data_IF_661271359541
#
_entry.id   IF_661271359541
#
_cell.length_a   1.000
_cell.length_b   1.000
_cell.length_c   1.000
_cell.angle_alpha   90.00
_cell.angle_beta   90.00
_cell.angle_gamma   90.00
#
_symmetry.space_group_name_H-M   'P 1'
#
loop_
_entity.id
_entity.type
_entity.pdbx_description
1 polymer ?
#
# COMPACT_ATOMS: atom_id res chain seq x y z
N UNK A 1 40.73 -18.85 36.16
CA UNK A 1 39.53 -17.98 35.19
C UNK A 1 39.85 -18.36 33.47
N UNK A 2 38.86 -18.95 33.15
CA UNK A 2 38.82 -18.83 31.92
C UNK A 2 38.27 -17.87 31.34
N UNK A 3 39.32 -17.63 30.35
CA UNK A 3 39.37 -16.18 29.29
C UNK A 3 38.92 -16.70 27.98
N UNK A 4 38.10 -15.60 27.00
CA UNK A 4 38.04 -15.65 26.00
C UNK A 4 38.60 -14.50 25.38
N UNK A 5 39.64 -14.10 24.89
CA UNK A 5 40.52 -12.96 24.47
C UNK A 5 40.06 -13.06 23.28
N UNK A 6 39.30 -11.27 22.52
CA UNK A 6 39.26 -11.45 21.28
C UNK A 6 40.59 -9.80 20.98
N UNK A 7 40.89 -10.01 19.99
CA UNK A 7 42.37 -8.80 19.97
C UNK A 7 41.35 -8.04 18.85
N UNK A 8 41.48 -6.54 19.44
CA UNK A 8 40.63 -5.82 18.96
C UNK A 8 41.57 -5.23 17.19
N UNK A 9 42.69 -5.76 17.12
CA UNK A 9 42.80 -5.44 15.66
C UNK A 9 42.53 -6.15 14.64
N UNK A 10 42.91 -7.56 14.81
CA UNK A 10 42.40 -8.72 13.88
C UNK A 10 41.29 -9.32 14.08
N UNK A 11 40.25 -8.96 15.29
CA UNK A 11 39.12 -9.65 15.33
C UNK A 11 39.26 -11.18 15.90
N UNK A 12 40.52 -11.79 16.13
CA UNK A 12 40.79 -13.22 16.22
C UNK A 12 40.40 -13.77 17.50
N UNK A 13 40.32 -14.54 17.93
CA UNK A 13 39.49 -15.20 19.28
C UNK A 13 40.79 -16.55 19.53
N UNK A 14 41.52 -16.07 20.79
CA UNK A 14 42.19 -16.62 21.34
C UNK A 14 41.79 -17.27 22.57
N UNK A 15 41.71 -18.62 23.17
CA UNK A 15 40.80 -19.39 23.63
C UNK A 15 42.15 -19.73 24.44
N UNK A 16 41.42 -20.35 25.78
CA UNK A 16 42.10 -21.18 26.85
C UNK A 16 42.21 -22.36 26.25
N UNK A 17 43.31 -23.48 26.80
CA UNK A 17 43.79 -24.69 26.49
C UNK A 17 42.92 -25.68 26.76
N UNK A 18 41.94 -24.93 27.40
CA UNK A 18 40.60 -26.05 27.94
C UNK A 18 39.64 -25.73 27.09
N UNK A 19 39.36 -24.91 26.23
CA UNK A 19 38.08 -24.08 25.52
C UNK A 19 38.05 -24.80 24.45
N UNK A 20 37.18 -25.35 23.82
CA UNK A 20 36.92 -25.67 22.34
C UNK A 20 35.90 -24.50 21.52
N UNK A 21 36.58 -24.20 20.48
CA UNK A 21 35.73 -23.65 19.62
C UNK A 21 35.16 -24.52 18.51
N UNK A 22 34.10 -24.25 18.10
CA UNK A 22 33.33 -24.98 17.07
C UNK A 22 32.66 -24.16 16.17
N UNK A 23 32.68 -24.29 15.15
CA UNK A 23 32.38 -24.01 13.69
C UNK A 23 30.99 -24.18 13.29
N UNK A 24 30.28 -24.21 13.05
CA UNK A 24 28.59 -24.79 12.49
C UNK A 24 29.23 -25.73 10.99
N UNK A 25 29.02 -26.31 10.57
CA UNK A 25 29.37 -27.01 9.18
C UNK A 25 28.21 -26.35 8.59
N UNK A 26 27.75 -26.48 7.15
CA UNK A 26 27.46 -25.92 6.16
C UNK A 26 26.38 -26.68 6.83
N UNK A 27 24.97 -26.53 6.00
CA UNK A 27 23.62 -26.91 5.87
C UNK A 27 23.73 -28.31 5.34
N UNK A 28 22.54 -29.01 6.02
CA UNK A 28 23.30 -30.69 5.40
C UNK A 28 22.48 -30.58 3.70
N UNK A 29 23.11 -31.60 3.10
CA UNK A 29 22.53 -32.21 1.89
C UNK A 29 20.87 -32.25 1.47
N UNK A 30 20.24 -31.31 0.56
CA UNK A 30 18.79 -31.57 0.66
C UNK A 30 18.12 -30.05 1.72
N UNK A 31 19.04 -29.63 2.10
CA UNK A 31 18.35 -28.55 3.24
C UNK A 31 17.71 -27.31 2.24
N UNK A 32 16.30 -27.14 2.65
CA UNK A 32 15.68 -26.03 1.86
C UNK A 32 15.65 -25.16 2.72
N UNK A 33 15.94 -23.81 2.66
CA UNK A 33 15.86 -22.34 3.29
C UNK A 33 14.27 -22.15 3.30
N UNK A 34 13.74 -20.87 4.25
CA UNK A 34 13.02 -20.91 4.63
C UNK A 34 12.28 -19.68 2.97
N UNK A 35 11.37 -19.66 2.96
CA UNK A 35 10.84 -18.70 1.78
C UNK A 35 9.43 -18.56 1.94
N UNK A 36 8.91 -17.21 1.40
CA UNK A 36 7.68 -17.16 1.24
C UNK A 36 6.79 -17.59 -0.07
N UNK A 37 5.72 -18.37 0.37
CA UNK A 37 4.76 -18.75 -0.54
C UNK A 37 4.43 -18.21 -1.73
N UNK A 38 3.85 -17.37 -0.97
CA UNK A 38 3.06 -16.04 -1.82
C UNK A 38 4.05 -14.37 -1.66
N UNK A 39 4.84 -14.83 -1.65
CA UNK A 39 6.18 -13.38 -1.54
C UNK A 39 5.87 -12.54 -3.35
N UNK A 40 6.26 -11.54 -3.36
CA UNK A 40 6.26 -11.12 -4.59
C UNK A 40 7.93 -11.24 -4.73
N UNK A 41 8.60 -11.76 -4.33
CA UNK A 41 9.94 -12.32 -4.70
C UNK A 41 10.93 -11.10 -3.43
N UNK A 42 11.86 -11.67 -3.50
CA UNK A 42 13.05 -10.77 -2.73
C UNK A 42 12.73 -10.65 -1.22
N UNK A 43 11.65 -11.71 -0.97
CA UNK A 43 11.33 -11.70 0.69
C UNK A 43 10.40 -10.89 0.80
N UNK A 44 9.48 -9.98 0.00
CA UNK A 44 8.94 -9.17 -0.05
C UNK A 44 7.35 -9.97 0.50
N UNK A 45 6.64 -9.32 1.45
CA UNK A 45 5.08 -9.94 1.67
C UNK A 45 4.49 -9.37 0.45
N UNK A 46 3.00 -10.24 0.22
CA UNK A 46 2.09 -10.10 -0.75
C UNK A 46 0.83 -8.85 -0.05
N UNK A 47 0.92 -8.08 -0.72
CA UNK A 47 -0.16 -7.11 -0.51
C UNK A 47 -1.40 -7.85 -0.83
N UNK A 48 -2.65 -8.26 0.24
CA UNK A 48 -3.60 -8.96 -0.18
C UNK A 48 -5.01 -7.76 -0.14
N UNK A 49 -4.70 -6.69 0.51
CA UNK A 49 -5.50 -5.42 -0.02
C UNK A 49 -5.01 -4.34 0.72
N UNK A 50 -5.80 -3.08 0.11
CA UNK A 50 -5.49 -1.67 0.44
C UNK A 50 -4.18 -0.97 -1.08
N UNK A 51 -4.21 0.11 -0.61
CA UNK A 51 -3.74 0.57 -2.22
C UNK A 51 -2.07 1.60 -1.48
N UNK A 52 -1.73 0.67 -0.47
CA UNK A 52 -0.23 0.90 -0.12
C UNK A 52 0.71 1.24 -0.58
N UNK A 53 1.99 2.04 -0.82
CA UNK A 53 3.04 1.63 -1.55
C UNK A 53 4.11 1.51 -0.83
N UNK A 54 4.11 1.79 0.24
CA UNK A 54 5.06 1.29 1.11
C UNK A 54 5.62 -0.37 0.68
N UNK A 55 6.72 -0.77 1.51
CA UNK A 55 7.25 -2.38 1.19
C UNK A 55 7.07 -3.09 2.51
N UNK A 56 7.06 -4.22 2.77
CA UNK A 56 7.16 -5.44 3.88
C UNK A 56 8.16 -6.11 3.57
N UNK A 57 9.28 -5.86 4.35
CA UNK A 57 10.25 -7.15 4.20
C UNK A 57 10.00 -7.77 4.92
N UNK A 58 10.99 -9.12 5.01
CA UNK A 58 11.09 -10.54 5.70
C UNK A 58 12.40 -10.75 5.53
N UNK A 59 13.16 -10.79 6.97
CA UNK A 59 14.71 -11.06 7.63
C UNK A 59 14.73 -12.31 7.88
N UNK A 60 15.10 -13.35 7.19
CA UNK A 60 15.55 -14.51 7.95
C UNK A 60 17.08 -14.85 8.52
N UNK A 61 16.37 -14.54 9.74
CA UNK A 61 17.85 -14.48 10.74
C UNK A 61 18.20 -15.82 11.13
N UNK A 62 17.55 -16.51 11.87
CA UNK A 62 17.38 -17.78 12.03
C UNK A 62 16.67 -19.03 11.24
N UNK A 63 16.68 -19.60 10.09
CA UNK A 63 16.12 -20.29 9.33
C UNK A 63 15.89 -21.64 10.14
N UNK A 64 16.58 -22.20 11.09
CA UNK A 64 16.02 -23.75 11.79
C UNK A 64 14.91 -23.08 12.70
N UNK A 65 14.83 -21.53 13.35
CA UNK A 65 13.41 -20.90 14.31
C UNK A 65 12.17 -20.85 13.43
N UNK A 66 12.14 -21.01 11.82
CA UNK A 66 11.22 -20.35 10.42
C UNK A 66 10.47 -21.79 11.47
N UNK A 67 9.12 -21.68 11.09
CA UNK A 67 7.95 -22.56 11.39
C UNK A 67 7.59 -23.04 10.01
N UNK A 68 7.32 -24.53 9.77
CA UNK A 68 6.87 -24.68 8.57
C UNK A 68 5.27 -24.32 8.08
N UNK A 69 4.61 -23.68 7.01
CA UNK A 69 3.47 -23.61 7.01
C UNK A 69 2.42 -22.36 7.80
N UNK A 70 2.82 -21.94 8.47
CA UNK A 70 2.82 -20.70 9.16
C UNK A 70 1.98 -19.70 8.60
N UNK A 71 0.71 -19.17 8.97
CA UNK A 71 0.48 -17.70 8.16
C UNK A 71 0.43 -16.59 9.12
N UNK A 72 0.96 -15.44 8.37
CA UNK A 72 0.88 -14.23 9.08
C UNK A 72 0.92 -13.23 8.18
N UNK A 73 -0.51 -12.45 8.80
CA UNK A 73 -0.75 -11.09 8.43
C UNK A 73 -0.21 -9.84 9.02
N UNK A 74 0.33 -9.16 8.12
CA UNK A 74 0.88 -7.52 8.15
C UNK A 74 -0.67 -6.81 8.19
N UNK A 75 -0.97 -6.35 9.70
CA UNK A 75 -1.90 -5.27 9.55
C UNK A 75 -2.03 -3.89 10.27
N UNK A 76 -2.47 -3.02 9.58
CA UNK A 76 -1.88 -1.32 9.39
C UNK A 76 -3.52 -0.96 10.55
N UNK A 77 -3.04 0.31 11.31
CA UNK A 77 -3.67 0.83 12.56
C UNK A 77 -3.32 2.07 12.42
N UNK A 78 -4.11 3.25 12.94
CA UNK A 78 -3.78 4.58 13.06
C UNK A 78 -3.82 4.59 15.05
N UNK A 79 -3.13 5.57 15.20
CA UNK A 79 -3.12 6.35 16.51
C UNK A 79 -3.08 7.60 16.95
N UNK A 80 -3.44 8.41 18.02
CA UNK A 80 -3.07 9.80 17.79
C UNK A 80 -2.03 10.16 19.18
N UNK A 81 -1.33 11.17 18.45
CA UNK A 81 0.26 11.11 19.60
C UNK A 81 -0.54 12.35 20.39
N UNK A 82 0.60 12.65 20.88
CA UNK A 82 0.69 13.91 22.35
C UNK A 82 0.19 15.27 21.44
N UNK A 83 0.66 15.36 20.50
CA UNK A 83 0.11 16.38 19.78
C UNK A 83 -0.99 16.64 18.58
N UNK A 84 -2.25 15.66 19.52
CA UNK A 84 -3.76 14.81 18.13
C UNK A 84 -3.13 14.49 16.91
N UNK A 85 -2.11 14.42 16.13
CA UNK A 85 -1.58 13.73 15.22
C UNK A 85 -2.01 12.42 14.51
N UNK A 86 -1.95 12.05 13.73
CA UNK A 86 -2.28 10.35 13.12
C UNK A 86 -0.97 10.16 12.74
N UNK A 87 -0.66 9.01 13.32
CA UNK A 87 0.12 7.97 13.30
C UNK A 87 -0.39 7.01 13.37
N UNK A 88 0.29 6.02 11.62
CA UNK A 88 0.22 5.04 11.31
C UNK A 88 0.93 3.80 12.46
N UNK A 89 0.32 2.84 12.72
CA UNK A 89 1.45 1.64 13.60
C UNK A 89 0.37 0.49 12.73
N UNK A 90 1.93 -0.62 12.99
CA UNK A 90 1.21 -1.71 12.45
C UNK A 90 1.84 -2.93 13.48
N UNK A 91 1.10 -4.25 13.15
CA UNK A 91 1.00 -5.42 13.90
C UNK A 91 1.25 -6.72 12.76
N UNK A 92 1.90 -8.08 13.45
CA UNK A 92 1.95 -8.78 12.20
C UNK A 92 1.61 -9.34 13.38
N UNK A 93 0.36 -10.77 13.20
CA UNK A 93 -0.53 -11.32 13.42
C UNK A 93 0.13 -13.17 13.18
N UNK A 94 -0.28 -13.50 13.89
CA UNK A 94 -0.04 -15.08 13.19
C UNK A 94 -1.82 -15.53 13.09
N UNK A 95 -1.92 -16.32 12.45
CA UNK A 95 -3.14 -16.53 11.72
C UNK A 95 -3.88 -17.67 12.58
N UNK A 96 -2.60 -18.61 13.52
CA UNK A 96 -3.51 -19.68 14.09
C UNK A 96 -4.17 -19.50 15.34
N UNK A 97 -5.06 -19.99 15.66
CA UNK A 97 -6.01 -19.56 17.15
C UNK A 97 -5.16 -20.74 18.00
N UNK A 98 -4.17 -19.96 19.12
CA UNK A 98 -3.95 -20.89 20.02
C UNK A 98 -5.19 -20.57 22.04
N UNK A 99 -4.49 -21.61 22.58
CA UNK A 99 -5.40 -21.77 24.00
C UNK A 99 -4.70 -21.98 25.21
N UNK A 100 -5.00 -20.68 26.19
CA UNK A 100 -4.59 -21.09 27.09
C UNK A 100 -5.62 -21.47 28.06
N UNK A 101 -5.38 -22.03 29.38
CA UNK A 101 -6.59 -22.30 30.28
C UNK A 101 -5.59 -21.42 31.67
N UNK A 102 -6.50 -20.94 32.59
CA UNK A 102 -5.97 -19.91 33.66
C UNK A 102 -7.08 -20.15 34.53
N UNK A 103 -6.62 -20.28 36.13
CA UNK A 103 -7.26 -19.91 37.14
C UNK A 103 -7.50 -18.72 37.99
N UNK A 104 -8.95 -18.60 37.76
CA UNK A 104 -9.33 -17.07 38.37
C UNK A 104 -8.87 -16.75 39.60
N UNK A 105 -8.40 -15.40 40.15
CA UNK A 105 -8.34 -14.69 41.55
C UNK A 105 -9.25 -13.54 41.39
N UNK A 106 -10.63 -13.92 40.80
CA UNK A 106 -11.59 -12.97 40.38
C UNK A 106 -11.01 -11.38 39.95
N UNK A 107 -10.65 -10.48 41.03
CA UNK A 107 -10.22 -9.01 40.40
C UNK A 107 -8.83 -8.72 40.77
N UNK A 108 -8.46 -9.67 41.13
CA UNK A 108 -6.69 -9.77 40.63
C UNK A 108 -6.60 -10.18 39.52
N UNK A 109 -5.32 -9.74 38.74
CA UNK A 109 -4.41 -9.99 37.38
C UNK A 109 -3.83 -11.70 38.21
N UNK A 110 -3.93 -12.34 37.02
CA UNK A 110 -3.43 -13.81 36.82
C UNK A 110 -2.38 -13.51 35.62
N UNK A 111 -1.06 -13.72 35.44
CA UNK A 111 -0.10 -13.72 34.07
C UNK A 111 -0.51 -15.26 33.31
N UNK A 112 -0.81 -14.99 31.98
CA UNK A 112 -1.04 -16.16 31.44
C UNK A 112 0.22 -16.76 30.99
N UNK A 113 1.45 -16.05 31.22
CA UNK A 113 2.47 -16.10 30.80
C UNK A 113 3.18 -16.16 28.92
N UNK A 114 2.19 -15.56 28.18
CA UNK A 114 2.43 -15.95 26.77
C UNK A 114 3.53 -15.05 26.29
N UNK A 115 4.11 -15.66 25.26
CA UNK A 115 5.17 -15.22 24.64
C UNK A 115 4.87 -14.13 24.11
N UNK A 116 4.04 -13.70 23.02
CA UNK A 116 3.84 -13.27 22.34
C UNK A 116 2.79 -12.08 23.29
N UNK A 117 2.01 -10.97 22.68
CA UNK A 117 1.20 -10.14 22.94
C UNK A 117 0.03 -10.45 22.38
N UNK A 118 -1.43 -10.31 22.66
CA UNK A 118 -2.83 -11.08 22.24
C UNK A 118 -3.23 -10.06 21.15
N UNK A 119 -3.97 -10.33 19.77
CA UNK A 119 -4.21 -9.44 19.34
C UNK A 119 -5.77 -9.29 19.87
N UNK A 120 -6.10 -7.82 19.88
CA UNK A 120 -7.41 -7.91 20.79
C UNK A 120 -8.73 -8.30 20.00
N UNK A 121 -8.92 -8.25 18.67
CA UNK A 121 -10.09 -8.82 17.98
C UNK A 121 -10.86 -10.12 17.46
N UNK A 122 -8.87 -11.07 18.32
CA UNK A 122 -9.52 -12.44 18.19
C UNK A 122 -9.52 -13.23 19.61
N UNK A 123 -10.14 -12.30 20.49
CA UNK A 123 -10.04 -12.95 21.56
C UNK A 123 -11.92 -13.59 21.94
N UNK A 124 -11.80 -14.78 22.75
CA UNK A 124 -13.08 -15.69 22.74
C UNK A 124 -12.44 -16.40 24.65
N UNK A 125 -12.85 -15.96 25.71
CA UNK A 125 -13.06 -16.63 26.61
C UNK A 125 -13.86 -17.36 27.05
N UNK A 126 -13.98 -18.67 27.41
CA UNK A 126 -14.76 -19.82 27.99
C UNK A 126 -14.53 -20.24 28.99
N UNK A 127 -15.56 -20.73 29.77
CA UNK A 127 -15.99 -20.89 31.13
C UNK A 127 -15.83 -22.39 30.83
N UNK A 128 -15.90 -23.47 32.05
CA UNK A 128 -15.55 -24.84 32.21
C UNK A 128 -16.47 -26.00 31.26
N UNK A 129 -17.64 -25.09 30.83
CA UNK A 129 -18.97 -25.42 30.73
C UNK A 129 -18.83 -25.52 29.25
N UNK A 130 -17.67 -24.21 28.41
CA UNK A 130 -17.57 -24.26 26.98
C UNK A 130 -18.47 -22.95 26.68
N UNK A 131 -18.77 -22.41 27.28
CA UNK A 131 -19.66 -21.29 27.03
C UNK A 131 -19.18 -19.85 27.09
N UNK A 132 -19.10 -19.12 26.39
CA UNK A 132 -18.64 -17.78 25.78
C UNK A 132 -18.57 -17.12 26.98
N UNK A 133 -17.83 -16.32 27.95
CA UNK A 133 -17.93 -14.96 28.61
C UNK A 133 -17.93 -14.17 28.04
N UNK A 134 -19.05 -13.05 28.52
CA UNK A 134 -19.13 -11.79 28.26
C UNK A 134 -18.35 -10.85 28.37
N UNK A 135 -17.11 -10.53 27.39
CA UNK A 135 -16.00 -9.37 27.41
C UNK A 135 -16.27 -8.15 28.54
N UNK A 136 -17.46 -8.09 28.91
CA UNK A 136 -17.18 -6.82 30.39
C UNK A 136 -16.99 -7.52 31.41
N UNK A 137 -17.38 -8.66 31.31
CA UNK A 137 -17.27 -9.42 32.43
C UNK A 137 -15.63 -9.44 33.46
N UNK A 138 -14.32 -9.28 32.21
CA UNK A 138 -13.13 -9.16 32.37
C UNK A 138 -12.11 -8.26 31.91
N UNK A 139 -11.18 -7.94 32.63
CA UNK A 139 -10.27 -7.09 31.65
C UNK A 139 -8.96 -7.98 31.35
N UNK A 140 -8.62 -7.89 30.07
CA UNK A 140 -7.51 -8.42 29.66
C UNK A 140 -6.45 -7.59 29.12
N UNK A 141 -5.34 -6.94 29.32
CA UNK A 141 -4.23 -6.40 29.32
C UNK A 141 -3.29 -7.22 28.11
N UNK A 142 -3.75 -7.04 26.93
CA UNK A 142 -3.07 -7.56 25.51
C UNK A 142 -1.96 -7.95 25.69
N UNK A 143 -0.83 -6.81 25.37
CA UNK A 143 0.24 -6.44 25.96
C UNK A 143 1.12 -7.62 26.95
N UNK A 144 0.87 -7.37 27.92
CA UNK A 144 1.36 -8.01 29.21
C UNK A 144 0.93 -9.37 29.88
N UNK A 145 -0.59 -9.83 28.87
CA UNK A 145 -0.96 -10.83 29.07
C UNK A 145 -1.70 -11.33 29.96
N UNK A 146 -2.05 -10.54 31.09
CA UNK A 146 -2.81 -10.48 31.81
C UNK A 146 -4.26 -10.30 32.23
N UNK A 147 -4.88 -11.41 32.57
CA UNK A 147 -6.07 -10.90 32.75
C UNK A 147 -6.78 -11.47 34.22
N UNK A 148 -8.19 -10.37 34.63
CA UNK A 148 -8.89 -10.50 36.05
C UNK A 148 -10.35 -10.27 35.50
N UNK A 149 -11.02 -10.62 36.31
CA UNK A 149 -12.72 -10.23 36.34
C UNK A 149 -12.54 -8.90 36.62
N UNK A 150 -13.59 -7.52 35.88
CA UNK A 150 -14.03 -6.68 36.07
C UNK A 150 -14.87 -5.96 37.02
N UNK A 151 -15.32 -7.20 37.51
CA UNK A 151 -15.70 -6.79 39.32
C UNK A 151 -16.27 -7.87 39.59
N UNK A 152 -16.23 -8.07 41.00
CA UNK A 152 -16.56 -9.20 42.25
C UNK A 152 -17.61 -10.42 41.37
N UNK A 153 -16.80 -11.51 41.65
CA UNK A 153 -17.59 -12.44 41.11
C UNK A 153 -17.86 -12.62 40.04
N UNK A 154 -17.03 -11.62 38.46
CA UNK A 154 -17.70 -12.31 37.54
C UNK A 154 -16.82 -12.89 36.46
N UNK A 155 -15.98 -13.59 37.29
CA UNK A 155 -14.80 -14.19 37.08
C UNK A 155 -14.43 -15.11 38.52
N UNK A 156 -15.57 -16.23 38.68
CA UNK A 156 -15.19 -16.58 40.26
C UNK A 156 -13.93 -17.07 40.86
N UNK A 157 -13.31 -16.93 41.87
CA UNK A 157 -12.08 -17.19 41.91
C UNK A 157 -12.09 -18.71 42.35
N UNK A 158 -11.04 -18.90 41.65
CA UNK A 158 -10.69 -20.76 41.72
C UNK A 158 -11.39 -21.20 40.34
N UNK A 159 -12.00 -21.02 39.58
CA UNK A 159 -13.04 -21.69 38.57
C UNK A 159 -11.95 -21.13 37.35
N UNK A 160 -11.59 -22.36 36.60
CA UNK A 160 -10.84 -22.23 35.61
C UNK A 160 -11.54 -21.44 34.23
N UNK A 161 -11.13 -20.81 33.20
CA UNK A 161 -11.16 -20.37 31.98
C UNK A 161 -10.07 -20.80 31.01
N UNK A 162 -10.56 -21.12 29.92
CA UNK A 162 -9.81 -20.98 28.59
C UNK A 162 -10.31 -19.72 27.46
N UNK A 163 -8.52 -19.44 27.40
CA UNK A 163 -8.99 -18.16 26.68
C UNK A 163 -8.28 -18.85 25.49
N UNK A 164 -8.91 -18.75 23.79
CA UNK A 164 -8.89 -18.64 22.56
C UNK A 164 -8.33 -17.01 21.90
N UNK A 165 -7.14 -17.06 21.28
CA UNK A 165 -6.55 -16.30 20.54
C UNK A 165 -5.36 -16.59 19.64
N UNK A 166 -5.61 -15.45 18.99
CA UNK A 166 -4.28 -14.74 18.24
C UNK A 166 -3.18 -13.80 18.44
N UNK A 167 -2.05 -14.60 18.33
CA UNK A 167 -0.60 -13.74 18.73
C UNK A 167 -0.13 -13.04 17.98
N UNK A 168 0.24 -11.84 18.59
CA UNK A 168 0.64 -10.46 17.70
C UNK A 168 2.56 -10.51 18.12
N UNK A 169 3.40 -11.01 17.32
CA UNK A 169 4.79 -11.00 17.57
C UNK A 169 5.44 -10.03 17.45
N UNK A 170 5.04 -8.78 16.56
CA UNK A 170 4.95 -7.74 16.74
C UNK A 170 3.74 -6.86 16.77
N UNK A 171 3.69 -5.78 17.80
CA UNK A 171 2.53 -5.60 18.15
C UNK A 171 2.51 -4.01 18.03
N UNK A 172 1.73 -2.94 17.48
CA UNK A 172 1.47 -1.48 17.32
C UNK A 172 3.23 -0.92 17.06
N UNK A 173 3.81 -1.25 16.69
CA UNK A 173 5.05 -0.97 15.90
C UNK A 173 4.83 0.25 14.95
N UNK A 174 5.84 1.58 15.49
CA UNK A 174 5.58 2.18 14.73
C UNK A 174 6.83 2.59 13.39
N UNK A 175 7.36 1.56 13.85
CA UNK A 175 9.30 1.50 12.91
C UNK A 175 8.29 1.48 11.53
N UNK A 176 8.38 2.64 10.72
CA UNK A 176 7.90 2.46 9.18
C UNK A 176 9.10 3.08 8.32
N UNK A 177 10.29 3.56 9.05
CA UNK A 177 11.32 4.00 7.82
C UNK A 177 12.22 2.95 7.55
N UNK A 178 11.81 1.69 7.42
CA UNK A 178 12.89 0.89 7.07
C UNK A 178 13.98 0.30 7.80
N UNK A 179 13.77 0.94 9.44
CA UNK A 179 14.61 0.53 10.60
C UNK A 179 14.01 -1.49 11.38
N UNK A 180 15.08 -1.16 11.56
CA UNK A 180 15.01 -3.09 12.41
C UNK A 180 15.05 -2.78 13.16
N UNK A 181 13.89 -1.71 13.84
CA UNK A 181 13.81 -2.01 15.61
C UNK A 181 12.55 -2.98 16.21
N UNK A 182 12.12 -3.58 14.79
CA UNK A 182 10.86 -4.67 15.65
C UNK A 182 11.62 -6.09 16.02
N UNK A 183 11.32 -6.61 16.85
CA UNK A 183 11.69 -7.81 17.95
C UNK A 183 11.80 -9.28 16.57
N UNK A 184 12.81 -9.76 17.13
CA UNK A 184 12.90 -11.05 16.51
C UNK A 184 12.06 -11.96 16.54
N UNK A 185 11.09 -13.00 16.22
CA UNK A 185 10.50 -13.78 16.66
C UNK A 185 10.48 -15.39 15.54
N UNK A 186 10.44 -16.73 16.14
CA UNK A 186 10.42 -17.49 15.02
C UNK A 186 11.27 -17.67 14.21
N UNK A 187 12.98 -17.02 14.76
CA UNK A 187 13.72 -16.75 13.71
C UNK A 187 13.73 -15.73 12.72
N UNK A 188 12.17 -14.99 12.44
CA UNK A 188 12.53 -13.76 11.33
C UNK A 188 12.18 -12.36 12.33
N UNK A 189 12.74 -11.48 10.93
CA UNK A 189 12.35 -10.01 11.47
C UNK A 189 11.42 -9.74 10.66
N UNK A 190 10.59 -9.01 11.10
CA UNK A 190 9.81 -7.78 9.61
C UNK A 190 10.34 -6.76 9.47
N UNK A 191 10.72 -5.95 8.19
CA UNK A 191 10.90 -4.63 8.49
C UNK A 191 9.83 -4.15 7.50
N UNK A 192 9.34 -2.70 8.03
CA UNK A 192 8.40 -1.81 6.86
C UNK A 192 8.67 -0.73 6.76
N UNK A 193 8.53 0.29 5.67
CA UNK A 193 8.69 0.92 4.88
C UNK A 193 7.88 1.55 4.00
N UNK A 194 7.57 2.64 5.15
CA UNK A 194 6.44 3.44 4.50
C UNK A 194 6.88 4.54 3.26
N UNK A 195 6.27 4.03 2.44
CA UNK A 195 6.66 5.44 0.90
C UNK A 195 5.44 6.67 1.17
N UNK A 196 6.00 7.82 0.94
CA UNK A 196 5.12 8.82 0.63
C UNK A 196 4.60 8.97 -0.84
N UNK A 197 3.56 8.40 -0.63
CA UNK A 197 2.66 8.06 -1.89
C UNK A 197 2.53 9.67 -2.70
N UNK A 198 3.47 9.66 -4.10
CA UNK A 198 2.78 10.31 -5.25
C UNK A 198 2.30 9.62 -6.65
N UNK A 199 2.49 10.41 -7.52
CA UNK A 199 2.05 10.55 -8.98
C UNK A 199 3.54 10.22 -9.43
N UNK A 200 3.41 8.70 -9.95
CA UNK A 200 4.63 7.78 -10.66
C UNK A 200 5.14 9.40 -11.67
N UNK A 201 6.44 10.03 -11.69
CA UNK A 201 6.71 11.00 -11.92
C UNK A 201 7.29 10.56 -13.66
N UNK A 202 6.99 11.23 -14.71
CA UNK A 202 7.04 10.97 -15.96
C UNK A 202 8.70 10.91 -16.47
N UNK A 203 9.60 11.89 -15.32
CA UNK A 203 10.69 12.56 -15.53
C UNK A 203 12.03 12.23 -14.81
N UNK A 204 11.30 11.42 -13.45
CA UNK A 204 12.53 10.89 -12.97
C UNK A 204 12.41 9.07 -12.34
N UNK A 205 13.75 8.35 -12.97
CA UNK A 205 13.69 7.44 -12.99
C UNK A 205 12.93 6.12 -13.22
N UNK A 206 12.32 6.19 -14.75
CA UNK A 206 11.77 5.18 -15.15
C UNK A 206 10.24 4.89 -14.99
N UNK A 207 9.53 5.95 -14.76
CA UNK A 207 8.20 5.92 -14.52
C UNK A 207 7.26 4.69 -15.46
N UNK A 208 6.26 4.30 -14.88
CA UNK A 208 5.54 3.52 -15.66
C UNK A 208 4.17 4.11 -16.58
N UNK A 209 4.14 5.64 -15.54
CA UNK A 209 3.07 6.07 -16.69
C UNK A 209 3.53 6.54 -18.23
N UNK A 210 2.37 6.41 -18.86
CA UNK A 210 2.92 7.09 -20.49
C UNK A 210 1.98 6.33 -21.36
N UNK A 211 2.36 5.75 -22.99
CA UNK A 211 1.54 4.96 -23.25
C UNK A 211 1.27 3.73 -23.46
N UNK A 212 0.48 2.51 -22.69
CA UNK A 212 0.61 0.95 -22.70
C UNK A 212 0.85 0.98 -24.09
N UNK A 213 -0.34 1.41 -24.59
CA UNK A 213 -0.59 0.39 -26.35
C UNK A 213 -0.77 1.71 -26.88
N UNK A 214 -0.09 1.90 -28.42
CA UNK A 214 -0.01 3.11 -29.18
C UNK A 214 -0.43 1.58 -30.20
N UNK A 215 -1.65 1.95 -31.14
CA UNK A 215 -2.15 1.28 -32.32
C UNK A 215 -2.18 2.49 -33.85
N UNK A 216 -2.37 3.65 -33.08
CA UNK A 216 -2.43 4.60 -34.32
C UNK A 216 -1.06 5.47 -34.57
N UNK A 217 -0.58 6.16 -35.35
CA UNK A 217 0.35 7.26 -35.52
C UNK A 217 0.11 8.28 -34.80
N UNK A 218 0.20 8.69 -33.48
CA UNK A 218 0.18 9.76 -32.67
C UNK A 218 1.48 10.25 -32.10
N UNK A 219 1.55 11.34 -32.86
CA UNK A 219 2.84 12.44 -32.29
C UNK A 219 2.60 12.43 -30.64
N UNK A 220 1.68 12.52 -29.77
CA UNK A 220 1.95 13.16 -28.42
C UNK A 220 3.01 12.23 -27.63
N UNK A 221 3.81 13.22 -26.78
CA UNK A 221 5.05 12.75 -26.56
C UNK A 221 4.66 12.76 -24.58
N UNK A 222 5.01 11.55 -24.34
CA UNK A 222 4.96 10.74 -22.67
C UNK A 222 6.22 11.59 -22.16
N UNK A 223 7.05 12.06 -22.83
CA UNK A 223 8.27 12.30 -21.99
C UNK A 223 7.75 14.32 -21.70
N UNK A 224 6.88 14.75 -22.24
CA UNK A 224 6.53 16.12 -21.89
C UNK A 224 4.86 16.28 -21.65
N UNK A 225 4.71 15.04 -21.33
CA UNK A 225 2.88 14.95 -20.87
C UNK A 225 2.86 15.52 -19.10
N UNK A 226 2.03 16.19 -19.04
CA UNK A 226 1.96 16.89 -17.34
C UNK A 226 1.16 15.81 -16.82
N UNK A 227 1.78 15.28 -16.13
CA UNK A 227 0.82 14.18 -15.24
C UNK A 227 0.83 15.17 -13.87
N UNK A 228 -0.58 15.52 -12.78
CA UNK A 228 0.31 15.49 -11.46
C UNK A 228 -1.52 15.94 -10.91
N UNK A 229 -1.30 16.48 -9.24
CA UNK A 229 -2.58 16.39 -8.46
C UNK A 229 -3.31 17.50 -9.34
N UNK A 230 -4.71 18.05 -9.70
CA UNK A 230 -5.76 18.58 -10.52
C UNK A 230 -5.48 19.95 -9.80
N UNK A 231 -5.13 21.07 -10.38
CA UNK A 231 -5.25 22.42 -10.43
C UNK A 231 -6.56 23.01 -9.81
N UNK A 232 -7.73 22.51 -9.67
CA UNK A 232 -8.71 23.05 -9.73
C UNK A 232 -9.55 22.01 -8.52
N UNK A 233 -10.82 22.38 -8.15
CA UNK A 233 -11.37 21.85 -6.66
C UNK A 233 -10.73 21.73 -5.96
N UNK A 234 -11.31 20.96 -5.08
CA UNK A 234 -10.48 20.13 -3.60
C UNK A 234 -9.80 19.02 -4.24
N UNK A 235 -8.71 19.41 -4.71
CA UNK A 235 -8.16 18.20 -5.29
C UNK A 235 -7.01 17.34 -4.23
N UNK A 236 -7.21 15.84 -3.95
CA UNK A 236 -6.32 15.07 -2.79
C UNK A 236 -5.56 13.95 -4.02
N UNK A 237 -5.00 13.60 -3.71
CA UNK A 237 -4.45 11.93 -3.72
C UNK A 237 -4.91 11.17 -3.67
N UNK A 238 -5.80 10.16 -4.72
CA UNK A 238 -6.17 9.15 -4.61
C UNK A 238 -5.62 7.34 -5.01
N UNK A 239 -5.80 7.09 -4.34
CA UNK A 239 -4.67 5.88 -4.28
C UNK A 239 -4.97 4.79 -5.42
N UNK A 240 -5.27 4.95 -6.87
CA UNK A 240 -5.11 4.05 -8.16
C UNK A 240 -4.56 4.55 -8.97
N UNK A 241 -4.31 3.54 -9.93
CA UNK A 241 -3.87 3.86 -11.82
C UNK A 241 -5.29 4.28 -11.82
N UNK A 242 -5.03 4.98 -13.36
CA UNK A 242 -6.07 4.93 -14.13
C UNK A 242 -5.54 4.68 -15.53
N UNK A 243 -6.51 4.41 -16.69
CA UNK A 243 -6.12 4.37 -18.06
C UNK A 243 -7.28 5.37 -18.80
N UNK A 244 -6.43 6.12 -19.57
CA UNK A 244 -7.37 7.03 -20.78
C UNK A 244 -7.48 5.82 -21.94
N UNK A 245 -8.46 5.52 -22.75
CA UNK A 245 -8.88 4.91 -23.50
C UNK A 245 -8.98 5.64 -24.85
N UNK A 246 -9.13 5.90 -25.68
CA UNK A 246 -8.84 6.54 -26.96
C UNK A 246 -9.97 6.00 -27.71
N UNK A 247 -10.62 6.91 -27.88
CA UNK A 247 -11.25 6.71 -29.59
C UNK A 247 -10.58 7.40 -31.00
N UNK A 248 -11.23 7.32 -32.14
CA UNK A 248 -11.01 8.08 -33.36
C UNK A 248 -11.17 9.74 -33.12
N UNK A 249 -10.17 10.86 -33.08
CA UNK A 249 -10.15 11.77 -33.08
C UNK A 249 -11.10 12.49 -34.39
N UNK A 250 -12.08 11.50 -35.38
CA UNK A 250 -12.85 11.96 -36.32
C UNK A 250 -13.68 12.97 -36.05
N UNK A 251 -13.85 14.23 -36.97
CA UNK A 251 -14.79 15.15 -36.65
C UNK A 251 -16.02 14.90 -38.09
N UNK A 252 -17.36 15.14 -37.91
CA UNK A 252 -18.04 15.76 -38.73
C UNK A 252 -17.70 17.33 -39.66
N UNK A 253 -18.48 17.46 -40.29
CA UNK A 253 -18.06 18.37 -41.29
C UNK A 253 -18.39 19.76 -40.66
N UNK A 254 -19.57 19.60 -39.52
CA UNK A 254 -19.99 20.59 -37.92
C UNK A 254 -18.59 20.43 -37.48
N UNK A 255 -17.36 19.87 -37.19
CA UNK A 255 -16.82 20.03 -36.03
C UNK A 255 -17.19 19.25 -34.72
N UNK A 256 -18.12 18.43 -35.23
CA UNK A 256 -18.49 17.19 -33.64
C UNK A 256 -17.82 16.13 -33.68
N UNK A 257 -17.56 15.55 -32.83
CA UNK A 257 -16.83 14.04 -33.04
C UNK A 257 -17.65 13.01 -33.65
N UNK A 258 -17.46 12.30 -34.13
CA UNK A 258 -17.77 11.07 -35.07
C UNK A 258 -18.02 9.81 -33.90
N UNK A 259 -17.76 9.56 -33.19
CA UNK A 259 -17.18 8.62 -32.30
C UNK A 259 -16.61 9.24 -31.14
N UNK A 260 -17.84 9.80 -30.13
CA UNK A 260 -17.73 10.73 -28.61
C UNK A 260 -17.13 9.63 -27.78
N UNK A 261 -16.25 9.83 -27.07
CA UNK A 261 -15.65 9.00 -25.42
C UNK A 261 -16.88 9.17 -24.80
N UNK A 262 -16.58 10.61 -23.88
CA UNK A 262 -17.04 11.12 -22.91
C UNK A 262 -17.54 12.51 -22.74
N UNK A 263 -18.37 13.07 -21.98
CA UNK A 263 -18.50 14.55 -22.05
C UNK A 263 -18.15 15.10 -20.53
N UNK A 264 -17.32 16.26 -20.42
CA UNK A 264 -16.96 16.61 -19.29
C UNK A 264 -18.64 17.51 -18.16
N UNK A 265 -18.23 16.94 -17.27
CA UNK A 265 -18.64 17.22 -16.00
C UNK A 265 -19.12 18.56 -15.89
N UNK A 266 -20.40 19.34 -15.85
CA UNK A 266 -20.07 21.07 -15.72
C UNK A 266 -19.95 21.54 -17.01
N UNK A 267 -18.47 21.61 -17.83
CA UNK A 267 -18.55 22.39 -18.91
C UNK A 267 -18.99 21.98 -20.45
N UNK A 268 -19.48 20.47 -20.35
CA UNK A 268 -19.96 19.73 -21.48
C UNK A 268 -18.86 19.62 -22.71
N UNK A 269 -17.90 19.96 -22.01
CA UNK A 269 -16.51 19.56 -23.61
C UNK A 269 -17.13 17.95 -23.59
N UNK A 270 -17.16 17.47 -24.85
CA UNK A 270 -16.73 16.44 -25.77
C UNK A 270 -15.75 15.92 -25.75
N UNK A 271 -15.63 14.90 -25.56
CA UNK A 271 -14.14 14.41 -25.42
C UNK A 271 -14.27 12.75 -26.52
N UNK A 272 -13.02 12.55 -27.42
CA UNK A 272 -12.79 11.24 -27.88
C UNK A 272 -12.21 9.95 -26.84
N UNK A 273 -12.19 9.84 -25.71
CA UNK A 273 -11.81 8.92 -24.78
C UNK A 273 -12.66 8.69 -23.49
N UNK A 274 -12.32 7.49 -22.61
CA UNK A 274 -12.93 7.48 -21.47
C UNK A 274 -11.64 7.26 -20.50
N UNK A 275 -12.04 7.39 -19.15
CA UNK A 275 -11.09 7.10 -18.46
C UNK A 275 -11.28 5.55 -17.00
N UNK A 276 -10.93 5.24 -16.68
CA UNK A 276 -11.17 4.12 -16.34
C UNK A 276 -9.59 3.74 -14.68
N UNK A 277 -10.57 3.53 -13.50
CA UNK A 277 -10.29 3.05 -12.44
C UNK A 277 -9.36 1.78 -13.04
N UNK A 278 -8.44 1.46 -12.41
CA UNK A 278 -7.91 0.29 -13.02
C UNK A 278 -7.67 -1.09 -12.43
N UNK A 279 -7.94 -1.00 -11.16
CA UNK A 279 -8.46 -1.76 -10.02
C UNK A 279 -10.36 -2.08 -10.15
N UNK A 280 -10.48 -1.42 -10.40
CA UNK A 280 -12.00 -1.78 -10.46
C UNK A 280 -12.98 -1.60 -11.56
N UNK A 281 -11.96 -1.23 -12.51
CA UNK A 281 -12.49 -0.92 -14.02
C UNK A 281 -14.10 -0.05 -13.67
N UNK A 282 -13.81 0.87 -13.14
CA UNK A 282 -15.34 1.54 -13.13
C UNK A 282 -14.50 3.13 -14.00
N UNK A 283 -15.30 3.43 -15.07
CA UNK A 283 -15.52 4.70 -15.59
C UNK A 283 -15.60 6.02 -14.66
N UNK A 284 -14.24 6.59 -14.93
CA UNK A 284 -13.94 8.24 -14.34
C UNK A 284 -14.51 9.17 -14.94
N UNK A 285 -15.32 9.62 -13.76
CA UNK A 285 -16.03 11.58 -14.47
C UNK A 285 -15.01 12.23 -15.06
N UNK A 286 -14.69 13.17 -15.97
CA UNK A 286 -14.50 14.03 -16.19
C UNK A 286 -14.52 15.16 -16.28
N UNK A 287 -13.62 16.27 -16.13
CA UNK A 287 -13.53 18.04 -16.20
C UNK A 287 -12.78 17.94 -16.64
N UNK A 288 -12.74 19.04 -17.80
CA UNK A 288 -12.07 19.85 -18.80
C UNK A 288 -12.79 21.40 -19.14
N UNK A 289 -11.48 21.83 -19.05
CA UNK A 289 -11.69 23.52 -19.16
C UNK A 289 -11.16 24.06 -20.16
N UNK A 290 -11.53 24.74 -20.85
CA UNK A 290 -11.42 25.44 -22.18
C UNK A 290 -10.65 26.73 -21.94
N UNK A 291 -9.63 27.15 -21.17
CA UNK A 291 -9.28 28.36 -20.72
C UNK A 291 -9.49 29.52 -21.98
N UNK A 292 -9.25 29.27 -23.49
CA UNK A 292 -9.02 30.03 -24.25
C UNK A 292 -10.66 30.32 -25.40
N UNK A 293 -10.96 31.03 -24.77
CA UNK A 293 -11.98 31.88 -25.46
C UNK A 293 -12.38 31.51 -27.72
N UNK A 294 -11.24 31.97 -27.51
CA UNK A 294 -10.84 32.22 -28.88
C UNK A 294 -10.79 30.51 -29.64
N UNK A 295 -11.12 29.56 -28.78
CA UNK A 295 -10.86 28.30 -29.71
C UNK A 295 -11.80 27.44 -28.46
N UNK A 296 -12.68 27.91 -27.55
CA UNK A 296 -13.90 27.43 -27.35
C UNK A 296 -14.78 26.64 -27.92
N UNK A 297 -14.89 25.30 -28.35
CA UNK A 297 -15.36 24.09 -29.24
C UNK A 297 -16.34 23.68 -28.47
N UNK A 298 -16.46 23.79 -27.15
CA UNK A 298 -16.72 21.97 -26.55
C UNK A 298 -16.30 20.87 -26.90
N UNK A 299 -15.36 20.96 -27.31
CA UNK A 299 -14.20 19.56 -28.36
C UNK A 299 -13.10 19.29 -27.30
N UNK A 300 -12.73 18.49 -26.67
CA UNK A 300 -11.39 18.52 -25.80
C UNK A 300 -10.49 18.46 -27.21
N UNK A 301 -9.51 19.72 -26.66
CA UNK A 301 -8.19 20.02 -27.84
C UNK A 301 -6.70 19.35 -26.48
N UNK A 302 -5.92 18.84 -27.38
CA UNK A 302 -4.49 18.13 -26.47
C UNK A 302 -4.20 19.04 -25.28
N UNK A 303 -3.80 20.75 -25.80
CA UNK A 303 -3.15 20.79 -24.58
C UNK A 303 -4.58 21.64 -23.50
N UNK A 304 -5.55 21.21 -23.31
CA UNK A 304 -6.72 21.14 -22.41
C UNK A 304 -6.42 20.22 -21.44
N UNK A 305 -6.18 20.20 -20.08
CA UNK A 305 -6.18 19.36 -19.25
C UNK A 305 -7.15 18.58 -18.63
N UNK A 306 -7.37 17.26 -18.76
CA UNK A 306 -7.95 16.34 -18.66
C UNK A 306 -7.92 16.19 -17.05
N UNK A 307 -8.56 17.02 -15.91
CA UNK A 307 -9.17 16.37 -14.68
C UNK A 307 -9.81 15.59 -14.26
N UNK A 308 -9.28 14.35 -13.27
CA UNK A 308 -10.21 13.39 -12.78
C UNK A 308 -11.22 13.95 -11.87
N UNK A 309 -12.67 13.23 -11.92
CA UNK A 309 -13.50 13.86 -10.37
C UNK A 309 -12.66 12.09 -9.96
N UNK A 310 -12.64 12.30 -8.23
CA UNK A 310 -12.34 11.30 -7.55
C UNK A 310 -13.21 10.36 -7.59
N UNK A 311 -12.89 9.13 -8.15
CA UNK A 311 -14.37 8.02 -8.12
C UNK A 311 -14.98 7.74 -6.85
N UNK A 312 -16.20 8.17 -6.97
CA UNK A 312 -17.16 7.84 -6.50
C UNK A 312 -17.37 9.14 -5.60
N UNK A 313 -17.34 10.10 -5.84
CA UNK A 313 -17.08 11.03 -5.01
C UNK A 313 -18.61 11.98 -5.33
N UNK A 314 -19.34 12.37 -4.48
CA UNK A 314 -20.68 13.21 -4.63
C UNK A 314 -20.52 14.33 -5.11
N UNK A 315 -19.91 15.24 -5.12
CA UNK A 315 -19.70 16.47 -5.82
C UNK A 315 -18.31 16.70 -6.82
N UNK A 316 -18.50 17.38 -7.46
CA UNK A 316 -17.73 17.00 -8.64
C UNK A 316 -16.32 18.21 -8.53
N UNK A 317 -16.25 18.70 -7.55
CA UNK A 317 -15.56 19.63 -6.93
C UNK A 317 -14.24 18.55 -6.64
N UNK A 318 -14.60 17.36 -6.27
CA UNK A 318 -13.74 16.43 -5.53
C UNK A 318 -13.21 15.90 -6.57
N UNK A 319 -11.95 16.44 -6.81
CA UNK A 319 -10.32 16.07 -8.17
C UNK A 319 -9.70 15.46 -7.09
N UNK A 320 -8.57 14.82 -8.22
CA UNK A 320 -7.86 14.21 -8.02
C UNK A 320 -6.54 14.46 -8.69
N UNK A 321 -6.29 13.60 -9.66
CA UNK A 321 -5.42 14.16 -10.72
C UNK A 321 -5.87 15.12 -12.27
N UNK A 322 -4.90 15.09 -12.91
CA UNK A 322 -4.70 15.69 -13.92
C UNK A 322 -4.11 15.50 -15.15
N UNK A 323 -4.24 14.90 -16.04
CA UNK A 323 -3.36 15.21 -17.44
C UNK A 323 -3.25 15.82 -17.96
N UNK A 324 -2.44 16.37 -18.64
CA UNK A 324 -2.02 17.57 -20.27
C UNK A 324 -1.26 16.86 -20.81
N UNK A 325 -1.67 16.48 -22.00
CA UNK A 325 -0.58 15.74 -22.89
C UNK A 325 0.15 17.27 -23.71
N UNK A 326 1.37 17.23 -24.66
CA UNK A 326 2.06 17.87 -25.17
C UNK A 326 2.66 17.29 -26.13
N UNK A 327 2.62 17.82 -27.40
CA UNK A 327 3.47 17.69 -28.62
C UNK A 327 4.53 18.09 -28.90
N UNK A 328 5.24 17.39 -29.44
CA UNK A 328 6.79 17.66 -30.03
C UNK A 328 6.80 19.07 -31.20
N UNK A 329 7.77 19.97 -30.76
CA UNK A 329 7.74 21.46 -31.09
C UNK A 329 7.37 21.41 -33.03
N UNK A 330 8.09 20.03 -33.35
CA UNK A 330 7.85 20.33 -34.95
C UNK A 330 6.78 19.59 -35.58
N UNK A 331 5.43 20.06 -34.18
CA UNK A 331 4.16 19.70 -34.78
C UNK A 331 3.93 20.78 -35.30
N UNK A 332 4.58 22.13 -35.35
CA UNK A 332 3.82 23.46 -35.21
C UNK A 332 4.89 24.10 -36.64
N UNK A 333 4.14 24.02 -37.90
CA UNK A 333 3.89 24.41 -39.21
C UNK A 333 3.86 25.94 -39.21
N UNK A 334 4.95 27.10 -39.47
CA UNK A 334 4.90 27.89 -40.67
C UNK A 334 4.42 28.10 -41.18
N UNK A 335 3.45 29.17 -41.77
CA UNK A 335 2.78 29.12 -43.21
C UNK A 335 3.70 30.24 -43.52
N UNK A 336 4.16 30.40 -44.78
CA UNK A 336 4.86 31.68 -45.82
C UNK A 336 3.47 32.65 -45.79
N UNK A 337 4.79 33.60 -45.69
CA UNK A 337 4.34 35.17 -45.92
C UNK A 337 2.70 35.48 -45.28
N UNK A 338 2.19 35.22 -44.47
CA UNK A 338 1.04 35.65 -43.47
C UNK A 338 1.16 34.76 -42.23
N UNK A 339 2.03 35.38 -41.22
CA UNK A 339 2.19 35.07 -40.36
C UNK A 339 1.56 34.49 -39.39
N UNK A 340 0.57 33.37 -39.21
CA UNK A 340 -0.54 31.96 -38.44
C UNK A 340 0.25 30.70 -38.43
N UNK A 341 0.46 30.28 -37.22
CA UNK A 341 0.96 29.15 -37.14
C UNK A 341 -0.16 27.88 -37.28
N UNK A 342 0.51 27.19 -37.89
CA UNK A 342 -1.10 26.14 -38.04
C UNK A 342 -0.43 24.43 -37.45
N UNK A 343 -1.16 24.39 -36.29
CA UNK A 343 -0.77 23.26 -35.59
C UNK A 343 -1.72 21.62 -36.45
N UNK A 344 -1.05 21.00 -36.54
CA UNK A 344 -1.18 20.13 -36.79
C UNK A 344 -1.05 18.33 -36.13
N UNK A 345 -1.55 18.34 -34.50
CA UNK A 345 -1.44 17.73 -33.94
C UNK A 345 -2.43 16.05 -34.36
N UNK A 346 -1.07 15.09 -34.38
CA UNK A 346 -1.53 13.33 -34.56
C UNK A 346 -2.14 12.78 -33.64
N UNK A 347 -3.70 13.27 -32.74
CA UNK A 347 -4.31 12.96 -32.03
C UNK A 347 -3.97 11.37 -31.87
N UNK A 348 -3.92 10.63 -30.67
CA UNK A 348 -4.40 9.39 -30.45
C UNK A 348 -5.69 8.85 -31.40
N UNK A 349 -5.56 7.73 -31.26
CA UNK A 349 -6.92 6.66 -32.42
C UNK A 349 -7.11 5.95 -31.15
N UNK A 350 -8.61 4.89 -31.98
CA UNK A 350 -9.32 3.75 -31.49
C UNK A 350 -8.25 3.02 -31.09
N UNK A 351 -8.06 2.56 -29.98
CA UNK A 351 -7.58 1.43 -28.90
C UNK A 351 -6.37 1.67 -28.70
N UNK A 352 -5.70 2.89 -28.67
CA UNK A 352 -4.68 3.78 -28.03
C UNK A 352 -5.05 3.44 -26.54
N UNK A 353 -4.36 3.19 -25.59
CA UNK A 353 -4.66 3.30 -24.38
C UNK A 353 -3.39 4.11 -23.48
N UNK A 354 -3.49 5.31 -22.81
CA UNK A 354 -2.78 6.42 -22.13
C UNK A 354 -2.86 5.64 -20.60
N UNK A 355 -1.87 4.94 -19.52
CA UNK A 355 -1.72 4.75 -18.52
C UNK A 355 -0.91 6.39 -17.65
N UNK A 356 -1.35 6.16 -16.08
CA UNK A 356 -0.39 6.78 -15.13
C UNK A 356 -1.17 6.32 -13.75
N UNK A 357 0.23 5.55 -12.93
CA UNK A 357 0.38 5.00 -12.10
C UNK A 357 0.52 6.07 -10.93
N UNK A 358 -0.07 5.66 -9.45
CA UNK A 358 -0.03 5.56 -8.07
C UNK A 358 1.08 4.86 -7.56
N UNK A 359 2.28 5.50 -7.05
CA UNK A 359 3.61 4.86 -6.28
C UNK A 359 3.69 5.80 -4.71
#
# INVERSE_FOLDING_TARGET
QRTIRRDAVDRQYTFDINTAAVVPGPPASGYMGPDLSNGMGDNLAAQIEGNATGTVAINFLDPLLVENNVEYNVVFDTTRNEDDELEVLYSVIREEVKSVEFTSKDTLFVNLNLPYPIYPSSVELLNAGGSVVDPTQYELLYETTRIRSSSPNSLPEGQKFTLRYKSAPVYRSQSLAGEDNNPVFEGVRVVVEDRETALDSLTVDSGKSGFKIIQSNTNFSDELTTIGLADVGNAAPYPADFEIHFFDYDTTADGKFVSPGDTSIGTNVVAPFKVFEVETGRQVDIFINEPFTVIDNKRWDWFESIRLIRPGATNPTQTTYMVQFTVPADTFMAHDSTDSLVYRPIYPGEGDIFTFFYQ
#
